data_IF_252612149748
#
_entry.id   IF_252612149748
#
_cell.length_a   1.000
_cell.length_b   1.000
_cell.length_c   1.000
_cell.angle_alpha   90.00
_cell.angle_beta   90.00
_cell.angle_gamma   90.00
#
_symmetry.space_group_name_H-M   'P 1'
#
loop_
_entity.id
_entity.type
_entity.pdbx_description
1 polymer ?
#
# COMPACT_ATOMS: atom_id res chain seq x y z
N UNK A 1 -31.66 45.89 11.50
CA UNK A 1 -31.49 44.48 11.36
C UNK A 1 -31.39 44.32 9.74
N UNK A 2 -30.60 44.33 9.29
CA UNK A 2 -30.18 44.19 7.43
C UNK A 2 -30.39 42.80 6.78
N UNK A 3 -31.13 42.92 6.10
CA UNK A 3 -31.37 41.57 4.64
C UNK A 3 -29.89 41.31 4.50
N UNK A 4 -29.12 40.78 4.40
CA UNK A 4 -27.95 40.45 3.52
C UNK A 4 -28.89 39.93 2.33
N UNK A 5 -27.90 40.52 0.85
CA UNK A 5 -28.57 40.89 -0.41
C UNK A 5 -27.81 39.18 -0.96
N UNK A 6 -28.95 38.67 -1.72
CA UNK A 6 -28.98 37.57 -2.51
C UNK A 6 -28.01 37.39 -3.19
N UNK A 7 -27.15 38.09 -3.63
CA UNK A 7 -26.12 38.11 -4.38
C UNK A 7 -24.69 37.69 -3.37
N UNK A 8 -25.11 37.45 -2.57
CA UNK A 8 -23.39 37.48 -1.15
C UNK A 8 -23.53 35.37 -1.33
N UNK A 9 -24.69 34.94 -1.31
CA UNK A 9 -24.82 33.39 -1.83
C UNK A 9 -24.27 33.16 -2.57
N UNK A 10 -24.52 33.72 -3.56
CA UNK A 10 -23.75 32.73 -4.96
C UNK A 10 -22.06 32.79 -4.75
N UNK A 11 -21.63 33.84 -4.17
CA UNK A 11 -19.77 33.74 -4.35
C UNK A 11 -19.53 32.81 -3.13
N UNK A 12 -19.86 32.10 -2.16
CA UNK A 12 -19.91 31.61 -0.97
C UNK A 12 -19.69 29.93 -1.51
N UNK A 13 -20.90 29.48 -2.28
CA UNK A 13 -21.19 28.32 -2.83
C UNK A 13 -20.19 27.51 -3.54
N UNK A 14 -18.82 28.32 -3.88
CA UNK A 14 -17.80 27.42 -4.89
C UNK A 14 -16.90 27.46 -3.56
N UNK A 15 -17.30 28.09 -3.06
CA UNK A 15 -15.77 28.01 -1.38
C UNK A 15 -16.55 26.82 -0.75
N UNK A 16 -17.53 27.00 -0.99
CA UNK A 16 -17.87 25.52 0.21
C UNK A 16 -17.87 24.03 -0.20
N UNK A 17 -17.79 24.25 -1.77
CA UNK A 17 -17.27 23.02 -2.45
C UNK A 17 -15.88 22.48 -2.07
N UNK A 18 -15.21 23.86 -2.24
CA UNK A 18 -13.37 23.17 -2.03
C UNK A 18 -13.38 22.74 -0.62
N UNK A 19 -14.12 23.08 0.53
CA UNK A 19 -14.33 22.27 1.55
C UNK A 19 -14.33 21.08 1.86
N UNK A 20 -15.57 20.40 0.82
CA UNK A 20 -16.13 18.97 0.68
C UNK A 20 -14.82 18.56 1.05
N UNK A 21 -14.89 17.23 2.49
CA UNK A 21 -14.17 16.15 2.47
C UNK A 21 -14.13 15.36 1.12
N UNK A 22 -12.32 15.19 1.12
CA UNK A 22 -11.92 14.19 -0.11
C UNK A 22 -12.42 13.06 0.62
N UNK A 23 -13.52 12.37 -0.02
CA UNK A 23 -14.20 10.99 0.50
C UNK A 23 -12.99 10.05 0.05
N UNK A 24 -12.36 9.23 0.26
CA UNK A 24 -11.25 8.65 0.53
C UNK A 24 -12.22 7.63 0.07
N UNK A 25 -12.17 6.80 -1.04
CA UNK A 25 -13.04 5.46 -1.63
C UNK A 25 -12.42 4.59 -1.26
N UNK A 26 -12.45 4.43 -0.27
CA UNK A 26 -12.01 2.84 0.65
C UNK A 26 -12.21 1.64 -0.52
N UNK A 27 -11.28 1.12 -1.08
CA UNK A 27 -11.94 -0.23 -2.07
C UNK A 27 -11.90 -0.97 -1.60
N UNK A 28 -13.05 -1.30 -1.98
CA UNK A 28 -14.18 -2.94 -2.59
C UNK A 28 -13.67 -3.72 -2.50
N UNK A 29 -13.70 -4.75 -1.62
CA UNK A 29 -12.99 -6.28 -2.06
C UNK A 29 -13.02 -6.51 -3.63
N UNK A 30 -12.96 -6.17 -4.49
CA UNK A 30 -13.42 -7.29 -5.80
C UNK A 30 -13.04 -8.68 -5.72
N UNK A 31 -12.81 -9.44 -4.79
CA UNK A 31 -12.80 -10.64 -4.77
C UNK A 31 -11.55 -10.76 -4.78
N UNK A 32 -10.36 -10.31 -4.90
CA UNK A 32 -8.99 -10.30 -4.09
C UNK A 32 -8.56 -10.16 -2.75
N UNK A 33 -9.58 -11.57 -2.06
CA UNK A 33 -8.76 -11.66 -0.84
C UNK A 33 -7.56 -12.57 -0.86
N UNK A 34 -6.91 -12.31 0.46
CA UNK A 34 -5.57 -13.16 0.97
C UNK A 34 -5.86 -13.93 1.70
N UNK A 35 -5.90 -14.99 1.57
CA UNK A 35 -6.33 -16.18 2.63
C UNK A 35 -5.52 -15.79 3.69
N UNK A 36 -5.89 -16.54 4.91
CA UNK A 36 -5.07 -16.72 6.13
C UNK A 36 -4.42 -18.12 5.79
N UNK A 37 -3.22 -18.21 5.47
CA UNK A 37 -2.53 -19.44 5.74
C UNK A 37 -2.02 -19.15 4.31
N UNK A 38 -1.59 -18.04 3.80
CA UNK A 38 -1.25 -18.04 2.54
C UNK A 38 0.27 -17.25 2.87
N UNK A 39 1.12 -17.27 1.98
CA UNK A 39 2.24 -17.01 2.35
C UNK A 39 3.18 -16.22 0.99
N UNK A 40 4.14 -15.33 1.09
CA UNK A 40 5.20 -15.13 -0.15
C UNK A 40 6.59 -15.93 0.26
N UNK A 41 7.54 -15.52 -0.28
CA UNK A 41 8.83 -16.28 -0.17
C UNK A 41 9.53 -15.02 -0.99
N UNK A 42 10.84 -15.09 -0.31
CA UNK A 42 11.60 -14.00 -1.06
C UNK A 42 12.69 -14.58 -2.25
N UNK A 43 12.12 -14.43 -2.81
CA UNK A 43 12.92 -14.99 -4.20
C UNK A 43 12.54 -14.32 -5.23
N UNK A 44 13.86 -13.86 -6.48
CA UNK A 44 13.76 -13.68 -7.56
C UNK A 44 12.35 -13.19 -8.63
N UNK A 45 11.62 -14.51 -8.66
CA UNK A 45 10.36 -14.63 -9.42
C UNK A 45 9.06 -14.62 -8.50
N UNK A 46 8.59 -14.18 -7.16
CA UNK A 46 8.41 -14.44 -6.05
C UNK A 46 6.97 -13.12 -6.71
N UNK A 47 5.77 -13.78 -6.80
CA UNK A 47 4.78 -13.35 -7.40
C UNK A 47 4.36 -12.17 -6.15
N UNK A 48 4.07 -10.97 -6.14
CA UNK A 48 3.27 -10.42 -5.15
C UNK A 48 1.76 -10.54 -4.72
N UNK A 49 1.27 -10.19 -3.68
CA UNK A 49 -0.42 -9.64 -3.89
C UNK A 49 -0.30 -8.43 -3.94
N UNK A 50 -0.95 -8.27 -5.19
CA UNK A 50 -1.46 -7.23 -5.67
C UNK A 50 -2.70 -6.38 -5.20
N UNK A 51 -3.17 -5.20 -5.05
CA UNK A 51 -4.20 -4.53 -4.61
C UNK A 51 -5.45 -4.82 -5.33
N UNK A 52 -6.64 -5.03 -5.20
CA UNK A 52 -7.83 -5.26 -6.22
C UNK A 52 -7.93 -4.13 -7.06
N UNK A 53 -7.33 -2.83 -7.12
CA UNK A 53 -6.99 -1.71 -8.54
C UNK A 53 -5.98 -2.29 -9.21
N UNK A 54 -5.19 -3.03 -8.74
CA UNK A 54 -3.27 -3.08 -9.46
C UNK A 54 -2.92 -1.88 -8.97
N UNK A 55 -2.82 -0.93 -8.64
CA UNK A 55 -2.41 0.09 -8.10
C UNK A 55 -0.95 -0.35 -7.02
N UNK A 56 -1.27 -0.87 -6.20
CA UNK A 56 -0.31 -1.27 -5.45
C UNK A 56 -0.41 -2.79 -5.58
N UNK A 57 1.30 -2.64 -4.90
CA UNK A 57 1.76 -4.61 -4.66
C UNK A 57 2.63 -4.35 -3.52
N UNK A 58 2.36 -5.27 -2.69
CA UNK A 58 2.95 -6.08 -1.16
C UNK A 58 3.86 -7.12 -1.69
N UNK A 59 4.96 -7.92 -0.81
CA UNK A 59 5.60 -8.72 -1.23
C UNK A 59 7.25 -8.33 -1.03
N UNK A 60 7.85 -8.96 -1.43
CA UNK A 60 9.71 -8.79 -1.33
C UNK A 60 10.13 -8.27 -2.68
N UNK A 61 11.07 -7.56 -2.75
CA UNK A 61 11.96 -7.01 -3.36
C UNK A 61 13.45 -6.73 -3.58
N UNK A 62 14.03 -7.87 -4.26
CA UNK A 62 15.46 -7.45 -4.01
C UNK A 62 16.24 -6.12 -3.85
N UNK A 63 16.86 -6.07 -3.24
CA UNK A 63 17.41 -4.82 -2.83
C UNK A 63 18.69 -4.78 -4.11
N UNK A 64 18.93 -3.63 -4.50
CA UNK A 64 20.09 -3.11 -5.46
C UNK A 64 21.17 -3.48 -4.76
N UNK A 65 21.91 -4.36 -5.85
CA UNK A 65 23.51 -4.12 -5.42
C UNK A 65 24.11 -5.63 -4.19
N UNK A 66 22.75 -6.38 -3.63
CA UNK A 66 22.57 -7.28 -2.85
C UNK A 66 22.05 -8.31 -3.51
N UNK A 67 22.90 -9.26 -4.09
CA UNK A 67 22.90 -10.73 -4.19
C UNK A 67 21.64 -11.44 -3.17
N UNK A 68 20.85 -12.27 -3.27
CA UNK A 68 20.14 -12.58 -2.16
C UNK A 68 19.03 -11.91 -1.01
N UNK A 69 19.83 -10.53 -1.05
CA UNK A 69 18.77 -9.89 -0.50
C UNK A 69 17.07 -9.13 -0.77
N UNK A 70 16.36 -9.08 0.36
CA UNK A 70 15.30 -8.58 -0.31
C UNK A 70 14.48 -7.85 0.75
N UNK A 71 13.46 -6.78 0.37
CA UNK A 71 12.87 -5.89 1.17
C UNK A 71 11.63 -6.32 1.01
N UNK A 72 10.89 -6.46 2.28
CA UNK A 72 9.37 -6.97 2.35
C UNK A 72 8.71 -5.24 2.22
N UNK A 73 7.76 -5.38 1.34
CA UNK A 73 7.39 -3.57 1.02
C UNK A 73 6.33 -3.59 0.84
N UNK A 74 5.83 -2.25 0.25
CA UNK A 74 4.41 -1.75 -0.60
C UNK A 74 5.10 -0.88 -1.74
N UNK A 75 4.74 -1.56 -3.34
CA UNK A 75 5.00 -0.27 -4.17
C UNK A 75 4.02 -0.11 -4.99
N UNK A 76 4.11 1.30 -5.98
CA UNK A 76 3.15 1.18 -7.08
C UNK A 76 3.51 0.29 -8.44
N UNK A 77 2.53 -0.75 -8.85
CA UNK A 77 2.40 -1.73 -9.44
C UNK A 77 2.59 -1.70 -10.05
N UNK A 78 1.89 -0.39 -11.67
CA UNK A 78 1.98 0.52 -12.82
C UNK A 78 2.89 0.59 -12.80
N UNK A 79 3.80 1.24 -11.96
CA UNK A 79 4.64 2.75 -11.91
C UNK A 79 6.22 1.35 -12.74
N UNK A 80 6.51 1.58 -13.93
CA UNK A 80 8.11 0.82 -14.10
C UNK A 80 9.25 0.66 -13.33
N UNK A 81 9.13 2.08 -12.38
CA UNK A 81 10.69 2.14 -11.68
C UNK A 81 10.02 1.39 -10.32
N UNK A 82 9.25 1.24 -9.92
CA UNK A 82 8.48 0.14 -9.08
C UNK A 82 8.34 1.13 -7.83
N UNK A 83 8.73 2.42 -7.63
CA UNK A 83 8.28 3.36 -6.38
C UNK A 83 8.21 2.46 -5.20
N UNK A 84 8.37 2.70 -4.17
CA UNK A 84 8.53 2.16 -2.74
C UNK A 84 7.67 3.39 -1.92
N UNK A 85 6.69 2.53 -1.63
CA UNK A 85 5.72 3.80 -0.82
C UNK A 85 5.67 3.28 0.71
N UNK A 86 6.33 1.96 0.96
CA UNK A 86 6.42 1.56 2.66
C UNK A 86 6.70 0.60 2.62
N UNK A 87 7.92 0.18 3.50
CA UNK A 87 8.88 -0.57 3.69
C UNK A 87 8.70 -1.29 5.28
N UNK A 88 8.86 -2.38 5.51
CA UNK A 88 8.69 -3.21 6.66
C UNK A 88 10.01 -3.10 7.45
N UNK A 89 9.88 -2.52 8.79
CA UNK A 89 11.54 -2.58 9.72
C UNK A 89 11.61 -1.13 10.04
N UNK A 90 12.67 -0.64 10.99
CA UNK A 90 12.83 0.87 11.30
C UNK A 90 13.62 1.12 10.56
N UNK A 91 14.74 2.74 10.70
CA UNK A 91 15.85 2.89 9.78
C UNK A 91 17.55 2.25 10.64
N UNK A 92 17.90 0.98 9.61
CA UNK A 92 18.01 0.92 8.64
C UNK A 92 17.00 -0.24 8.57
N UNK A 93 16.26 -0.25 7.16
CA UNK A 93 15.63 -0.95 6.60
C UNK A 93 15.62 -2.52 7.35
N UNK A 94 14.85 -2.98 7.55
CA UNK A 94 14.78 -4.90 7.94
C UNK A 94 14.58 -5.64 6.35
N UNK A 95 16.23 -6.16 6.43
CA UNK A 95 16.32 -7.30 4.77
C UNK A 95 16.47 -8.17 5.15
N UNK A 96 15.39 -9.15 4.38
CA UNK A 96 15.61 -10.34 4.87
C UNK A 96 16.17 -11.82 3.55
N UNK A 97 17.09 -12.58 3.58
CA UNK A 97 17.91 -13.45 2.82
C UNK A 97 16.58 -14.04 1.92
N UNK A 98 17.37 -14.59 0.94
CA UNK A 98 16.77 -15.75 -0.21
C UNK A 98 16.01 -16.41 0.60
N UNK A 99 14.66 -16.88 0.67
CA UNK A 99 14.54 -17.81 1.24
C UNK A 99 13.17 -17.56 2.43
N UNK A 100 13.52 -16.70 2.87
CA UNK A 100 12.40 -15.47 4.05
C UNK A 100 11.27 -15.63 3.03
N UNK A 101 10.28 -15.83 5.08
CA UNK A 101 9.18 -16.16 4.32
C UNK A 101 7.88 -15.29 5.21
N UNK A 102 6.99 -14.47 3.99
CA UNK A 102 5.76 -13.60 5.31
C UNK A 102 4.53 -14.54 5.12
N UNK A 103 4.18 -14.77 6.53
CA UNK A 103 3.00 -15.53 6.61
C UNK A 103 1.94 -14.81 6.80
N UNK A 104 0.48 -14.80 6.51
CA UNK A 104 -0.79 -14.20 6.88
C UNK A 104 -1.44 -15.02 8.36
N UNK A 105 -0.95 -14.84 9.36
CA UNK A 105 -1.40 -15.78 10.57
C UNK A 105 -3.02 -14.84 10.61
N UNK A 106 -4.06 -16.13 11.37
CA UNK A 106 -5.03 -15.49 12.07
C UNK A 106 -4.99 -14.72 13.27
N UNK A 107 -4.10 -15.46 14.02
CA UNK A 107 -3.91 -14.79 15.39
C UNK A 107 -2.42 -13.26 15.12
N UNK A 108 -1.63 -13.91 14.59
CA UNK A 108 -0.66 -12.36 13.94
C UNK A 108 -0.18 -11.42 13.56
N UNK A 109 -1.63 -11.97 12.40
CA UNK A 109 -1.41 -10.87 11.12
C UNK A 109 -0.25 -11.54 9.99
N UNK A 110 0.29 -10.27 9.53
CA UNK A 110 2.02 -10.41 8.93
C UNK A 110 2.78 -11.27 9.96
N UNK A 111 3.47 -12.49 9.43
CA UNK A 111 4.74 -12.45 10.38
C UNK A 111 6.02 -13.16 9.18
N UNK A 112 7.24 -12.20 9.17
CA UNK A 112 8.28 -12.24 8.91
C UNK A 112 9.20 -13.73 9.19
N UNK A 113 9.25 -14.29 9.04
CA UNK A 113 10.27 -15.23 9.27
C UNK A 113 11.67 -15.71 8.21
N UNK A 114 13.11 -15.38 9.09
CA UNK A 114 14.27 -15.21 7.98
C UNK A 114 14.61 -16.85 7.93
N UNK A 115 14.88 -17.42 7.20
CA UNK A 115 15.44 -18.81 6.84
C UNK A 115 17.46 -18.80 7.04
#
# INVERSE_FOLDING_TARGET
MALSSPSEHIFLLPLFLLLLPISAFAQTNNGLNISVGTSLTATQNSSPWLSPSGDFAFGFRQLPNQNNHFLLCIWYAKIPDKTIVWYAGNNPPATAPTGSKVDLTSDRGLVLTDL
#
